data_IF_404572968418
#
_entry.id   IF_404572968418
#
_cell.length_a   1.000
_cell.length_b   1.000
_cell.length_c   1.000
_cell.angle_alpha   90.00
_cell.angle_beta   90.00
_cell.angle_gamma   90.00
#
_symmetry.space_group_name_H-M   'P 1'
#
loop_
_entity.id
_entity.type
_entity.pdbx_description
1 polymer ?
#
# COMPACT_ATOMS: atom_id res chain seq x y z
N UNK A 1 -36.71 58.15 16.97
CA UNK A 1 -35.04 58.55 15.99
C UNK A 1 -35.05 57.65 15.52
N UNK A 2 -35.33 57.77 13.96
CA UNK A 2 -35.76 57.03 12.46
C UNK A 2 -34.06 57.10 12.02
N UNK A 3 -33.77 56.00 11.64
CA UNK A 3 -32.30 55.67 11.06
C UNK A 3 -32.96 55.08 9.72
N UNK A 4 -32.63 55.81 8.78
CA UNK A 4 -32.88 55.02 7.29
C UNK A 4 -31.74 55.00 6.71
N UNK A 5 -31.61 53.32 5.83
CA UNK A 5 -30.70 52.94 5.25
C UNK A 5 -31.16 52.47 3.99
N UNK A 6 -30.52 54.02 2.80
CA UNK A 6 -30.28 53.80 1.50
C UNK A 6 -30.13 52.66 0.85
N UNK A 7 -30.97 52.12 -0.20
CA UNK A 7 -30.61 51.12 -1.26
C UNK A 7 -29.68 51.88 -2.57
N UNK A 8 -28.46 51.36 -2.56
CA UNK A 8 -27.68 51.50 -3.97
C UNK A 8 -27.69 50.75 -4.54
N UNK A 9 -28.58 50.85 -5.73
CA UNK A 9 -28.13 49.47 -6.86
C UNK A 9 -27.19 50.22 -7.54
N UNK A 10 -25.98 49.18 -7.77
CA UNK A 10 -24.81 49.23 -9.25
C UNK A 10 -25.54 48.45 -10.05
N UNK A 11 -25.78 49.18 -11.32
CA UNK A 11 -25.55 48.50 -12.81
C UNK A 11 -24.58 48.55 -13.67
N UNK A 12 -24.05 46.75 -13.67
CA UNK A 12 -22.87 46.28 -14.58
C UNK A 12 -23.39 46.63 -15.63
N UNK A 13 -22.84 47.36 -16.60
CA UNK A 13 -22.83 47.66 -18.32
C UNK A 13 -21.45 46.67 -18.49
N UNK A 14 -22.58 45.54 -19.55
CA UNK A 14 -21.57 44.63 -20.17
C UNK A 14 -20.93 44.92 -21.71
N UNK A 15 -20.18 44.90 -21.87
CA UNK A 15 -19.13 45.16 -23.25
C UNK A 15 -19.33 44.26 -23.78
N UNK A 16 -19.75 44.36 -25.10
CA UNK A 16 -19.53 42.48 -26.10
C UNK A 16 -18.29 43.21 -26.92
N UNK A 17 -17.10 42.90 -26.86
CA UNK A 17 -16.07 42.88 -28.12
C UNK A 17 -14.99 41.57 -27.93
N UNK A 18 -15.48 40.51 -27.85
CA UNK A 18 -15.20 39.22 -27.96
C UNK A 18 -14.48 39.16 -29.44
N UNK A 19 -13.17 39.35 -29.90
CA UNK A 19 -12.56 39.18 -31.11
C UNK A 19 -12.62 37.33 -31.34
N UNK A 20 -13.10 36.77 -31.98
CA UNK A 20 -12.93 35.56 -32.19
C UNK A 20 -11.52 35.51 -33.42
N UNK A 21 -10.54 35.30 -32.58
CA UNK A 21 -9.29 34.46 -33.43
C UNK A 21 -9.32 33.68 -33.78
N UNK A 22 -9.02 33.18 -35.15
CA UNK A 22 -8.78 31.94 -35.44
C UNK A 22 -7.82 31.57 -35.55
N UNK A 23 -8.00 30.39 -34.57
CA UNK A 23 -7.30 29.47 -34.31
C UNK A 23 -6.13 28.30 -35.29
N UNK A 24 -5.47 29.26 -35.40
CA UNK A 24 -4.45 28.14 -36.54
C UNK A 24 -4.21 26.94 -35.86
N UNK A 25 -4.78 25.66 -36.66
CA UNK A 25 -4.56 24.81 -36.06
C UNK A 25 -3.34 23.69 -36.86
N UNK A 26 -1.76 24.00 -36.15
CA UNK A 26 -0.52 23.39 -36.54
C UNK A 26 -1.05 21.84 -36.11
N UNK A 27 -1.29 21.41 -37.14
CA UNK A 27 -0.99 19.22 -36.83
C UNK A 27 0.41 19.22 -37.32
N UNK A 28 1.24 19.38 -36.20
CA UNK A 28 2.70 18.77 -36.19
C UNK A 28 2.59 17.51 -35.24
N UNK A 29 2.58 16.19 -36.24
CA UNK A 29 2.52 15.10 -36.03
C UNK A 29 3.89 15.10 -35.25
N UNK A 30 3.25 14.78 -34.48
CA UNK A 30 4.55 14.25 -32.79
C UNK A 30 4.74 13.32 -32.91
N UNK A 31 6.29 13.10 -33.70
CA UNK A 31 6.78 12.02 -33.24
C UNK A 31 6.53 10.81 -32.17
N UNK A 32 5.68 9.95 -32.97
CA UNK A 32 5.70 8.80 -31.39
C UNK A 32 6.78 8.52 -31.33
N UNK A 33 7.81 8.93 -29.82
CA UNK A 33 8.47 8.00 -29.24
C UNK A 33 8.47 6.91 -28.82
N UNK A 34 9.54 5.90 -29.22
CA UNK A 34 9.07 4.56 -28.59
C UNK A 34 9.64 4.41 -27.47
N UNK A 35 9.15 3.56 -26.56
CA UNK A 35 9.14 3.07 -25.50
C UNK A 35 10.96 2.52 -25.75
N UNK A 36 12.28 2.14 -24.76
CA UNK A 36 12.96 1.70 -25.04
C UNK A 36 12.87 0.24 -24.60
N UNK A 37 13.87 -0.71 -25.34
CA UNK A 37 13.67 -2.14 -24.65
C UNK A 37 13.99 -2.54 -23.65
N UNK A 38 14.31 -1.87 -22.93
CA UNK A 38 14.90 -2.03 -21.96
C UNK A 38 14.22 -1.34 -20.83
N UNK A 39 12.85 -0.65 -20.90
CA UNK A 39 12.09 0.47 -20.10
C UNK A 39 12.08 -0.50 -18.48
N UNK A 40 12.26 -0.23 -17.60
CA UNK A 40 11.72 -0.68 -16.36
C UNK A 40 12.81 -1.97 -16.02
N UNK A 41 13.78 -2.24 -17.03
CA UNK A 41 14.81 -3.75 -16.19
C UNK A 41 15.76 -3.04 -15.29
N UNK A 42 16.53 -3.92 -14.29
CA UNK A 42 17.50 -3.59 -13.34
C UNK A 42 18.07 -2.60 -14.21
N UNK A 43 18.68 -1.48 -13.94
CA UNK A 43 19.68 -0.24 -14.69
C UNK A 43 18.81 -0.01 -16.08
N UNK A 44 18.00 -0.20 -16.35
CA UNK A 44 17.42 -0.07 -17.58
C UNK A 44 16.51 1.44 -17.60
N UNK A 45 16.20 1.77 -18.75
CA UNK A 45 15.35 3.06 -18.96
C UNK A 45 14.25 3.15 -17.67
N UNK A 46 14.07 4.56 -17.05
CA UNK A 46 13.16 4.80 -16.38
C UNK A 46 12.22 5.70 -16.78
N UNK A 47 11.42 6.20 -15.62
CA UNK A 47 10.35 6.68 -16.15
C UNK A 47 11.02 8.25 -16.47
N UNK A 48 10.69 9.06 -17.99
CA UNK A 48 11.26 10.10 -18.43
C UNK A 48 11.00 11.79 -17.52
N UNK A 49 9.76 11.61 -16.77
CA UNK A 49 10.04 12.62 -15.52
C UNK A 49 9.54 11.94 -14.04
N UNK A 50 10.89 11.48 -13.97
CA UNK A 50 10.93 10.93 -12.53
C UNK A 50 11.33 12.22 -11.96
N UNK A 51 11.63 13.13 -11.74
CA UNK A 51 12.39 14.72 -10.89
C UNK A 51 10.97 15.24 -10.75
N UNK A 52 10.29 15.16 -11.59
CA UNK A 52 8.69 16.00 -11.67
C UNK A 52 7.54 15.68 -11.31
N UNK A 53 7.67 14.18 -11.42
CA UNK A 53 6.37 13.59 -11.19
C UNK A 53 5.87 13.11 -9.41
N UNK A 54 6.76 13.54 -8.59
CA UNK A 54 6.06 13.86 -7.38
C UNK A 54 5.18 15.48 -6.99
N UNK A 55 6.10 16.25 -7.54
CA UNK A 55 5.40 17.76 -7.58
C UNK A 55 4.72 18.02 -8.58
N UNK A 56 4.48 17.25 -9.75
CA UNK A 56 3.39 17.10 -10.74
C UNK A 56 1.91 16.40 -9.85
N UNK A 57 2.10 15.24 -8.71
CA UNK A 57 0.92 15.10 -7.93
C UNK A 57 0.58 15.86 -7.30
N UNK A 58 1.59 16.54 -6.13
CA UNK A 58 0.94 17.49 -5.49
C UNK A 58 0.90 19.07 -5.91
N UNK A 59 1.28 19.34 -7.49
CA UNK A 59 0.09 20.49 -8.09
C UNK A 59 -0.94 19.96 -8.33
N UNK A 60 -1.49 18.81 -8.91
CA UNK A 60 -2.60 18.49 -8.90
C UNK A 60 -3.59 18.04 -7.70
N UNK A 61 -3.23 18.22 -6.80
CA UNK A 61 -3.81 17.97 -5.30
C UNK A 61 -4.12 19.69 -5.18
N UNK A 62 -3.57 20.65 -5.58
CA UNK A 62 -3.79 21.97 -5.64
C UNK A 62 -2.97 22.49 -3.70
N UNK A 63 -1.40 21.71 -3.85
CA UNK A 63 -0.79 21.99 -3.14
C UNK A 63 0.50 22.71 -4.06
N UNK A 64 1.55 23.24 -3.04
CA UNK A 64 2.70 23.93 -3.14
C UNK A 64 3.60 23.50 -2.48
N UNK A 65 3.47 22.35 -2.03
CA UNK A 65 4.83 21.44 -1.45
C UNK A 65 4.10 20.28 -1.19
N UNK A 66 5.38 19.77 -0.92
CA UNK A 66 4.79 18.25 -0.74
C UNK A 66 4.15 17.57 0.83
N UNK A 67 3.72 16.43 0.75
CA UNK A 67 2.71 16.37 2.34
C UNK A 67 3.94 15.82 3.30
N UNK A 68 3.59 16.22 4.73
CA UNK A 68 3.78 16.18 6.10
C UNK A 68 4.61 14.68 6.09
N UNK A 69 3.64 14.10 5.84
CA UNK A 69 3.33 12.38 5.54
C UNK A 69 2.78 11.87 4.34
N UNK A 70 3.05 10.69 4.15
CA UNK A 70 2.55 9.49 3.30
C UNK A 70 2.81 8.25 3.32
N UNK A 71 1.59 7.24 3.99
CA UNK A 71 1.78 5.98 4.12
C UNK A 71 1.50 5.39 2.71
N UNK A 72 2.49 4.26 2.69
CA UNK A 72 2.55 3.67 1.13
C UNK A 72 1.48 2.05 1.43
N UNK A 73 0.83 1.94 1.08
CA UNK A 73 0.76 0.66 0.78
C UNK A 73 0.93 0.05 -0.12
N UNK A 74 1.69 -0.71 -0.23
CA UNK A 74 2.26 -1.36 -2.11
C UNK A 74 1.57 -2.79 -2.13
N UNK A 75 0.62 -2.75 -2.85
CA UNK A 75 -0.68 -3.78 -2.76
C UNK A 75 0.64 -5.20 -3.31
N UNK A 76 -0.06 -6.62 -2.99
CA UNK A 76 0.88 -7.65 -3.46
C UNK A 76 1.43 -7.55 -4.65
N UNK A 77 2.09 -8.50 -5.16
CA UNK A 77 2.39 -9.40 -6.34
C UNK A 77 2.10 -10.90 -6.81
N UNK A 78 1.83 -11.12 -7.98
CA UNK A 78 1.34 -12.49 -8.36
C UNK A 78 2.57 -13.08 -8.53
N UNK A 79 3.04 -14.35 -8.05
CA UNK A 79 4.13 -15.39 -7.94
C UNK A 79 4.02 -16.31 -9.21
N UNK A 80 2.44 -16.38 -8.91
CA UNK A 80 1.66 -17.03 -10.29
C UNK A 80 0.21 -16.89 -10.77
N UNK A 81 0.64 -17.02 -11.83
CA UNK A 81 -1.10 -16.85 -12.73
C UNK A 81 -1.68 -17.94 -12.74
N UNK A 82 -3.29 -17.87 -12.28
CA UNK A 82 -4.15 -18.37 -12.66
C UNK A 82 -5.38 -18.41 -13.72
N UNK A 83 -6.21 -18.74 -13.70
CA UNK A 83 -7.00 -18.12 -15.22
C UNK A 83 -8.02 -17.38 -14.39
N UNK A 84 -7.87 -16.34 -15.49
CA UNK A 84 -8.92 -15.36 -15.80
C UNK A 84 -8.51 -14.27 -15.52
N UNK A 85 -7.45 -13.86 -15.59
CA UNK A 85 -5.79 -13.28 -15.12
C UNK A 85 -5.58 -13.08 -13.71
N UNK A 86 -6.61 -13.50 -12.88
CA UNK A 86 -5.98 -13.70 -11.47
C UNK A 86 -4.38 -14.45 -10.95
N UNK A 87 -4.10 -13.90 -10.00
CA UNK A 87 -2.80 -14.62 -9.82
C UNK A 87 -2.52 -14.80 -7.92
N UNK A 88 -1.68 -15.73 -7.90
CA UNK A 88 -1.41 -16.20 -5.97
C UNK A 88 -0.20 -15.52 -6.14
N UNK A 89 -0.62 -14.81 -4.87
CA UNK A 89 0.78 -14.17 -3.87
C UNK A 89 1.19 -14.82 -3.07
N UNK A 90 2.89 -14.75 -2.39
CA UNK A 90 3.61 -15.50 -1.43
C UNK A 90 2.81 -14.72 -0.14
N UNK A 91 2.91 -13.72 -0.33
CA UNK A 91 2.32 -12.51 0.71
C UNK A 91 0.87 -11.56 0.01
N UNK A 92 -0.53 -11.85 0.49
CA UNK A 92 -1.40 -11.78 -0.02
C UNK A 92 -2.01 -9.97 0.86
N UNK A 93 -0.94 -9.97 1.50
CA UNK A 93 -1.36 -8.56 2.66
C UNK A 93 -0.85 -7.20 2.07
N UNK A 94 0.56 -7.57 1.27
CA UNK A 94 0.91 -6.17 0.81
C UNK A 94 2.19 -5.76 1.32
N UNK A 95 2.38 -4.73 1.36
CA UNK A 95 3.85 -4.11 1.81
C UNK A 95 3.60 -2.54 2.30
N UNK A 96 4.05 -2.39 3.74
CA UNK A 96 4.09 -1.21 4.21
C UNK A 96 5.55 -0.01 4.33
N UNK A 97 5.47 1.46 3.67
CA UNK A 97 6.72 2.03 3.75
C UNK A 97 5.94 3.08 4.19
N UNK A 98 6.40 4.42 4.37
CA UNK A 98 6.37 5.62 4.74
C UNK A 98 7.36 6.73 4.49
N UNK A 99 6.53 7.61 3.63
CA UNK A 99 7.36 9.24 3.00
C UNK A 99 6.86 10.32 4.14
N UNK A 100 7.72 11.10 4.18
CA UNK A 100 7.74 12.31 5.16
C UNK A 100 8.86 13.16 4.89
N UNK A 101 8.48 14.62 5.30
CA UNK A 101 9.15 15.97 5.51
C UNK A 101 9.58 16.31 6.63
N UNK A 102 10.73 15.90 6.67
CA UNK A 102 11.34 16.40 7.91
C UNK A 102 11.61 18.06 7.57
N UNK A 103 11.49 18.75 9.34
CA UNK A 103 11.66 19.88 9.24
C UNK A 103 12.96 21.00 8.40
N UNK A 104 13.79 20.21 8.27
CA UNK A 104 14.75 21.09 7.12
C UNK A 104 14.12 20.96 5.72
N UNK A 105 12.74 20.39 5.51
CA UNK A 105 12.31 20.47 4.18
C UNK A 105 12.70 19.09 3.43
N UNK A 106 13.68 18.38 3.85
CA UNK A 106 13.89 16.95 3.44
C UNK A 106 13.20 15.86 2.95
N UNK A 107 12.96 15.56 2.01
CA UNK A 107 11.85 13.74 1.78
C UNK A 107 12.75 12.75 2.22
N UNK A 108 11.67 11.88 3.10
CA UNK A 108 12.74 10.68 3.36
C UNK A 108 11.67 9.75 2.99
N UNK A 109 12.12 8.51 2.39
CA UNK A 109 11.07 7.24 2.60
C UNK A 109 11.77 5.93 3.59
N UNK A 110 10.91 6.02 4.91
CA UNK A 110 11.01 4.83 5.64
C UNK A 110 10.56 3.22 4.88
N UNK A 111 11.70 2.27 5.02
CA UNK A 111 11.52 0.93 4.52
C UNK A 111 11.74 0.16 5.39
N UNK A 112 10.71 -0.99 5.78
CA UNK A 112 10.99 -1.69 6.64
C UNK A 112 11.38 -2.93 6.00
N UNK A 113 12.77 -3.62 5.65
CA UNK A 113 13.19 -5.00 4.69
C UNK A 113 13.37 -6.52 5.63
N UNK A 114 12.55 -7.23 4.82
CA UNK A 114 12.25 -8.13 5.53
C UNK A 114 13.24 -9.74 5.14
N UNK A 115 13.90 -8.89 3.85
CA UNK A 115 15.15 -10.18 3.60
C UNK A 115 16.25 -9.43 4.58
N UNK A 116 16.92 -9.87 5.54
CA UNK A 116 17.54 -9.36 6.56
C UNK A 116 18.92 -10.59 6.34
N UNK A 117 19.31 -10.08 4.85
CA UNK A 117 20.85 -10.89 5.03
C UNK A 117 21.83 -10.20 5.69
N UNK A 118 23.13 -10.79 5.61
CA UNK A 118 24.10 -10.50 6.35
C UNK A 118 24.27 -9.10 6.34
N UNK A 119 24.39 -8.05 7.53
CA UNK A 119 24.84 -6.58 6.78
C UNK A 119 24.07 -5.67 6.08
N UNK A 120 22.67 -6.38 5.90
CA UNK A 120 21.52 -5.26 5.40
C UNK A 120 20.87 -4.96 6.65
N UNK A 121 20.45 -3.64 6.73
CA UNK A 121 19.97 -3.52 7.80
C UNK A 121 18.44 -3.41 7.38
N UNK A 122 17.71 -4.05 9.01
CA UNK A 122 16.44 -4.01 8.42
C UNK A 122 15.75 -2.64 8.70
N UNK A 123 16.27 -1.57 9.22
CA UNK A 123 15.27 -0.09 8.05
C UNK A 123 16.46 0.30 7.49
N UNK A 124 15.65 1.10 6.35
CA UNK A 124 16.23 1.79 5.62
C UNK A 124 15.61 2.72 4.62
N UNK A 125 16.50 4.13 4.77
CA UNK A 125 15.76 4.85 3.94
C UNK A 125 16.14 5.62 2.44
N UNK A 126 15.62 6.23 2.23
CA UNK A 126 16.46 6.48 0.54
C UNK A 126 15.17 7.82 0.26
N UNK A 127 15.39 8.31 -0.93
CA UNK A 127 14.56 9.31 -1.66
C UNK A 127 13.22 8.85 -2.18
N UNK A 128 12.45 9.65 -2.05
CA UNK A 128 11.12 9.32 -2.85
C UNK A 128 11.24 8.84 -4.25
N UNK A 129 12.09 9.20 -5.12
CA UNK A 129 12.03 8.83 -6.45
C UNK A 129 13.51 7.93 -6.93
N UNK A 130 14.03 7.34 -5.61
CA UNK A 130 14.57 5.58 -5.45
C UNK A 130 13.24 4.69 -4.92
N UNK A 131 12.49 5.32 -4.23
CA UNK A 131 11.77 4.36 -3.98
C UNK A 131 10.47 4.10 -5.05
N UNK A 132 10.15 5.04 -5.61
CA UNK A 132 8.58 4.92 -6.38
C UNK A 132 9.17 4.98 -7.70
N UNK A 133 10.11 5.51 -8.18
CA UNK A 133 10.48 5.64 -9.93
C UNK A 133 12.07 5.05 -10.14
N UNK A 134 13.06 4.31 -9.27
CA UNK A 134 14.17 3.92 -10.08
C UNK A 134 13.84 2.62 -10.51
N UNK A 135 15.11 2.30 -11.53
CA UNK A 135 15.63 1.11 -11.78
C UNK A 135 17.04 0.41 -11.72
N UNK A 136 17.23 1.38 -10.63
CA UNK A 136 18.47 1.12 -9.76
C UNK A 136 18.37 0.55 -8.15
N UNK A 137 18.04 -0.58 -8.37
CA UNK A 137 17.48 -1.19 -7.23
C UNK A 137 18.12 -1.37 -6.17
N UNK A 138 17.97 -0.68 -4.48
CA UNK A 138 18.72 -0.83 -3.51
C UNK A 138 17.98 -2.00 -2.62
N UNK A 139 18.31 -2.01 -1.49
CA UNK A 139 17.85 -2.56 -0.28
C UNK A 139 16.99 -1.92 0.36
N UNK A 140 16.69 -0.84 0.01
CA UNK A 140 15.46 0.43 0.60
C UNK A 140 14.79 0.33 -0.49
N UNK A 141 14.37 -0.47 -1.53
CA UNK A 141 13.83 -0.35 -2.64
C UNK A 141 13.27 -1.60 -3.10
N UNK A 142 13.25 -2.42 -2.08
CA UNK A 142 13.19 -3.90 -1.87
C UNK A 142 11.38 -4.24 -3.08
N UNK A 143 10.58 -3.29 -2.98
CA UNK A 143 9.46 -3.19 -3.95
C UNK A 143 9.61 -3.55 -5.30
N UNK A 144 10.75 -2.42 -6.43
CA UNK A 144 10.93 -1.92 -6.93
C UNK A 144 9.85 -1.11 -8.07
N UNK A 145 9.31 -0.05 -6.93
CA UNK A 145 8.23 0.77 -7.43
C UNK A 145 7.96 0.46 -8.20
N UNK A 146 7.09 1.61 -9.10
CA UNK A 146 5.73 1.60 -10.02
C UNK A 146 6.23 0.44 -11.58
N UNK A 147 7.30 -0.22 -11.63
CA UNK A 147 7.68 -0.96 -12.64
C UNK A 147 7.08 -2.15 -12.19
N UNK A 148 7.42 -2.61 -11.07
CA UNK A 148 6.75 -4.10 -10.03
C UNK A 148 5.43 -4.13 -9.56
N UNK A 149 5.41 -3.05 -9.48
CA UNK A 149 4.19 -2.62 -8.28
C UNK A 149 2.56 -1.77 -7.96
N UNK A 150 1.93 -2.08 -8.26
CA UNK A 150 0.80 -1.18 -7.82
C UNK A 150 0.87 -0.21 -6.06
N UNK A 151 0.85 0.71 -5.89
CA UNK A 151 0.88 1.51 -4.85
C UNK A 151 -0.24 2.18 -4.50
N UNK A 152 -0.94 2.21 -3.14
CA UNK A 152 -1.93 3.15 -2.89
C UNK A 152 -1.41 3.59 -1.85
N UNK A 153 -1.56 5.13 -1.43
CA UNK A 153 -0.76 5.87 -0.72
C UNK A 153 -2.50 7.30 0.48
N UNK A 154 -2.15 6.86 1.37
CA UNK A 154 -2.64 8.05 2.38
C UNK A 154 -1.42 9.13 2.40
N UNK A 155 -2.19 10.15 2.08
CA UNK A 155 -1.01 11.72 2.00
C UNK A 155 -1.70 12.29 3.41
N UNK A 156 -1.06 13.32 4.09
CA UNK A 156 -1.59 13.99 5.16
C UNK A 156 -0.50 15.41 4.99
N UNK A 157 -1.66 16.51 4.68
CA UNK A 157 -0.38 17.48 4.41
C UNK A 157 -0.20 18.32 5.30
N UNK A 158 -0.51 18.59 6.63
CA UNK A 158 0.07 18.81 7.79
C UNK A 158 0.19 17.98 9.07
N UNK A 159 1.11 17.60 9.68
CA UNK A 159 1.77 17.03 10.86
C UNK A 159 2.90 18.14 11.39
N UNK A 160 2.28 18.12 12.56
CA UNK A 160 3.31 19.04 13.41
C UNK A 160 4.84 18.67 13.26
N UNK A 161 5.55 19.58 12.97
CA UNK A 161 7.33 19.47 12.89
C UNK A 161 7.88 17.99 14.06
N UNK A 162 7.35 18.41 15.60
CA UNK A 162 7.85 17.57 16.32
C UNK A 162 7.44 16.61 16.50
N UNK A 163 6.12 15.77 15.67
CA UNK A 163 5.90 14.81 15.71
C UNK A 163 6.32 13.85 14.31
N UNK A 164 6.34 14.57 13.48
CA UNK A 164 7.34 14.03 12.25
C UNK A 164 8.52 13.81 12.72
N UNK A 165 9.18 14.91 13.50
CA UNK A 165 10.45 14.38 13.54
C UNK A 165 10.88 13.54 14.88
N UNK A 166 9.63 12.87 15.97
CA UNK A 166 9.27 11.88 16.98
C UNK A 166 9.38 10.82 16.02
N UNK A 167 8.65 10.64 15.00
CA UNK A 167 8.70 9.17 14.49
C UNK A 167 10.10 9.00 13.63
N UNK A 168 10.44 10.13 13.12
CA UNK A 168 12.02 9.92 12.63
C UNK A 168 13.07 9.22 13.26
N UNK A 169 13.04 9.72 14.59
CA UNK A 169 13.79 9.81 15.51
C UNK A 169 13.55 7.94 16.49
N UNK A 170 12.11 7.64 16.11
CA UNK A 170 11.81 6.18 16.41
C UNK A 170 12.48 5.07 15.58
N UNK A 171 12.46 5.44 14.37
CA UNK A 171 12.71 4.84 13.04
C UNK A 171 14.13 5.01 12.85
N UNK A 172 15.10 5.81 13.25
CA UNK A 172 16.56 5.69 14.04
C UNK A 172 16.79 4.34 15.29
N UNK A 173 16.10 5.22 16.27
CA UNK A 173 16.46 3.92 17.29
C UNK A 173 16.19 2.42 16.88
N UNK A 174 14.98 2.37 15.84
CA UNK A 174 14.39 1.12 15.64
C UNK A 174 15.78 0.59 14.95
N UNK A 175 16.71 1.18 13.77
CA UNK A 175 17.61 0.77 12.94
C UNK A 175 19.14 0.48 14.14
N UNK A 176 19.28 0.69 14.91
CA UNK A 176 20.09 0.47 16.22
C UNK A 176 19.94 -0.33 17.04
N UNK A 177 18.58 -0.65 17.51
CA UNK A 177 18.09 -1.80 18.02
C UNK A 177 18.29 -3.22 17.03
N UNK A 178 17.72 -2.98 15.76
CA UNK A 178 17.99 -3.60 14.95
C UNK A 178 19.41 -4.47 14.74
N UNK A 179 20.29 -3.60 14.93
CA UNK A 179 21.77 -3.96 14.49
C UNK A 179 21.59 -4.60 15.31
N UNK A 180 21.61 -4.65 16.79
CA UNK A 180 21.85 -4.88 18.53
C UNK A 180 20.98 -6.25 18.85
N UNK A 181 20.41 -6.61 17.29
CA UNK A 181 19.38 -7.68 17.85
C UNK A 181 18.54 -7.94 18.50
N UNK A 182 18.27 -6.62 19.45
CA UNK A 182 16.74 -6.22 20.26
C UNK A 182 15.51 -6.04 19.30
N UNK A 183 15.25 -5.67 17.94
CA UNK A 183 14.60 -5.50 17.31
C UNK A 183 14.51 -6.93 16.14
N UNK A 184 14.05 -7.12 15.48
CA UNK A 184 13.51 -8.53 14.61
C UNK A 184 12.84 -8.39 13.43
N UNK A 185 13.00 -8.66 12.16
CA UNK A 185 11.94 -9.11 11.33
C UNK A 185 11.01 -10.43 11.40
N UNK A 186 10.06 -10.41 11.45
CA UNK A 186 8.89 -11.61 11.43
C UNK A 186 7.59 -11.52 10.97
N UNK A 187 6.75 -12.50 10.35
CA UNK A 187 6.05 -12.81 9.42
C UNK A 187 4.88 -13.53 10.60
N UNK A 188 5.48 -14.45 10.38
CA UNK A 188 4.40 -15.77 10.95
C UNK A 188 3.78 -15.98 12.57
N UNK A 189 4.78 -15.72 13.55
CA UNK A 189 4.93 -15.85 14.61
C UNK A 189 5.16 -14.60 15.77
N UNK A 190 4.93 -13.29 15.10
CA UNK A 190 5.16 -12.29 16.00
C UNK A 190 4.60 -11.89 17.28
N UNK A 191 2.89 -11.99 16.75
CA UNK A 191 1.79 -12.16 18.44
C UNK A 191 2.47 -12.59 19.47
N UNK A 192 2.88 -14.35 19.27
CA UNK A 192 3.15 -15.52 20.25
C UNK A 192 4.33 -15.07 20.56
N UNK A 193 5.50 -14.40 20.19
CA UNK A 193 6.82 -14.67 20.75
C UNK A 193 7.15 -12.84 21.00
N UNK A 194 6.39 -12.00 20.65
CA UNK A 194 5.60 -10.74 21.67
C UNK A 194 4.96 -11.08 22.47
N UNK A 195 3.75 -12.07 22.85
CA UNK A 195 3.59 -11.96 24.24
C UNK A 195 4.10 -12.84 25.15
N UNK A 196 4.87 -13.97 24.44
CA UNK A 196 5.78 -14.59 25.57
C UNK A 196 7.13 -13.82 26.36
N UNK A 197 7.46 -12.47 25.57
CA UNK A 197 8.39 -11.53 26.18
C UNK A 197 7.59 -10.86 27.08
N UNK A 198 6.20 -10.92 27.26
CA UNK A 198 5.45 -9.76 28.27
C UNK A 198 5.23 -10.87 29.19
N UNK A 199 4.78 -12.09 29.22
CA UNK A 199 5.38 -12.62 30.54
C UNK A 199 6.24 -13.47 31.55
N UNK A 200 7.59 -13.80 30.03
CA UNK A 200 8.29 -14.61 30.70
C UNK A 200 9.66 -13.02 30.99
N UNK A 201 10.71 -13.40 32.10
CA UNK A 201 11.88 -12.29 32.24
C UNK A 201 12.72 -12.42 31.83
N UNK A 202 13.04 -12.91 30.26
CA UNK A 202 13.80 -13.04 29.59
C UNK A 202 13.83 -11.85 28.46
N UNK A 203 15.20 -11.38 27.94
CA UNK A 203 15.50 -10.07 27.48
C UNK A 203 15.60 -10.76 25.27
N UNK A 204 14.46 -10.92 25.14
CA UNK A 204 13.98 -11.37 24.14
C UNK A 204 13.72 -9.79 23.26
N UNK A 205 14.60 -10.35 21.98
CA UNK A 205 13.99 -8.99 20.94
C UNK A 205 12.76 -9.33 20.47
N UNK A 206 12.59 -8.04 20.31
CA UNK A 206 10.81 -7.46 19.75
C UNK A 206 10.82 -8.03 18.28
N UNK A 207 9.71 -8.72 17.98
CA UNK A 207 9.54 -9.02 16.92
C UNK A 207 8.42 -8.33 16.11
N UNK A 208 8.36 -8.39 14.45
CA UNK A 208 7.16 -7.39 13.82
C UNK A 208 7.55 -7.32 12.50
N UNK A 209 6.73 -7.29 11.28
CA UNK A 209 6.83 -7.24 10.27
C UNK A 209 7.06 -6.07 9.62
N UNK A 210 6.85 -5.60 8.56
CA UNK A 210 6.77 -4.51 7.70
C UNK A 210 5.67 -3.17 8.42
N UNK A 211 4.84 -3.89 7.99
CA UNK A 211 3.22 -3.15 9.16
C UNK A 211 3.34 -2.71 10.45
N UNK A 212 3.77 -3.77 10.94
CA UNK A 212 4.23 -3.64 12.61
C UNK A 212 5.16 -2.55 12.60
N UNK A 213 6.04 -2.63 12.60
CA UNK A 213 7.28 -1.31 12.91
C UNK A 213 6.81 0.17 12.09
N UNK A 214 6.53 0.19 10.91
CA UNK A 214 5.64 1.45 10.26
C UNK A 214 4.39 1.78 10.96
N UNK A 215 4.00 0.78 11.43
CA UNK A 215 2.67 1.56 12.88
C UNK A 215 3.07 2.02 14.00
N UNK A 216 4.47 1.42 14.55
CA UNK A 216 4.64 2.11 15.39
C UNK A 216 4.80 3.18 14.91
N UNK A 217 6.06 4.01 14.12
CA UNK A 217 6.64 5.06 13.72
C UNK A 217 5.50 6.02 13.84
N UNK A 218 4.36 5.55 12.82
CA UNK A 218 3.14 6.54 12.51
C UNK A 218 2.59 6.58 13.96
N UNK A 219 2.53 5.61 14.82
CA UNK A 219 1.87 6.13 16.28
C UNK A 219 2.55 6.98 17.16
N UNK A 220 3.82 7.01 16.81
CA UNK A 220 4.63 8.70 17.66
C UNK A 220 4.86 9.67 16.65
N UNK A 221 4.63 9.61 15.42
CA UNK A 221 3.53 10.56 14.89
C UNK A 221 2.26 11.21 15.14
N UNK A 222 1.42 10.69 15.94
CA UNK A 222 -0.10 10.31 16.39
C UNK A 222 -0.97 10.10 15.13
N UNK A 223 -0.56 9.98 14.01
CA UNK A 223 -1.22 9.54 12.76
C UNK A 223 -2.02 8.38 12.74
N UNK A 224 -2.03 7.46 13.55
CA UNK A 224 -2.64 6.52 13.76
C UNK A 224 -2.86 6.53 15.51
N UNK A 225 -3.95 5.49 16.38
CA UNK A 225 -3.82 5.11 17.65
C UNK A 225 -3.35 3.80 17.87
N UNK A 226 -3.85 2.57 17.07
CA UNK A 226 -3.21 1.48 17.06
C UNK A 226 -1.90 0.58 16.38
N UNK A 227 -1.41 -0.38 16.75
CA UNK A 227 -0.23 -0.67 16.00
C UNK A 227 -0.84 -2.14 15.20
N UNK A 228 -0.57 -2.12 13.72
CA UNK A 228 -1.12 -2.95 12.97
C UNK A 228 -0.06 -3.74 12.53
N UNK A 229 -0.07 -5.40 12.57
CA UNK A 229 0.51 -5.70 11.85
C UNK A 229 0.20 -6.35 10.37
N UNK A 230 -1.38 -5.71 9.77
CA UNK A 230 -1.82 -5.77 8.42
C UNK A 230 -1.76 -4.60 7.40
N UNK A 231 -0.71 -4.52 6.20
CA UNK A 231 -0.72 -3.29 6.02
C UNK A 231 -1.89 -1.89 5.57
N UNK A 232 -2.60 -3.19 4.88
CA UNK A 232 -4.47 -2.74 4.36
C UNK A 232 -4.98 -1.89 5.52
N UNK A 233 -5.07 -2.71 6.78
CA UNK A 233 -5.34 -1.92 7.90
C UNK A 233 -5.06 -1.00 8.31
N UNK A 234 -3.61 -0.81 7.92
CA UNK A 234 -3.22 0.68 8.56
C UNK A 234 -3.89 2.17 7.50
N UNK A 235 -3.52 1.35 6.72
CA UNK A 235 -4.55 2.27 5.06
C UNK A 235 -5.59 2.80 5.80
N UNK A 236 -6.51 1.55 5.96
CA UNK A 236 -7.96 2.00 6.43
C UNK A 236 -7.95 2.61 7.61
N UNK A 237 -7.35 2.30 8.57
CA UNK A 237 -7.52 3.42 9.77
C UNK A 237 -7.25 4.30 9.51
N UNK A 238 -6.29 5.16 9.32
CA UNK A 238 -5.54 6.38 8.41
C UNK A 238 -6.97 6.85 8.02
N UNK A 239 -7.03 6.50 6.78
CA UNK A 239 -8.06 7.15 5.86
C UNK A 239 -9.58 7.16 6.64
N UNK A 240 -9.99 6.75 7.29
CA UNK A 240 -11.58 6.42 8.02
C UNK A 240 -11.47 7.11 9.56
N UNK A 241 -10.27 7.08 10.06
CA UNK A 241 -10.28 7.66 11.49
C UNK A 241 -9.45 8.84 11.24
N UNK A 242 -8.98 9.74 10.61
CA UNK A 242 -8.62 10.74 10.17
C UNK A 242 -8.92 11.95 10.95
N UNK A 243 -10.14 12.06 11.21
CA UNK A 243 -11.24 12.72 12.15
C UNK A 243 -10.75 12.63 13.76
N UNK A 244 -10.42 11.41 13.99
CA UNK A 244 -9.81 10.88 15.38
C UNK A 244 -8.59 11.05 15.99
N UNK A 245 -7.50 10.85 14.89
CA UNK A 245 -6.15 11.39 14.91
C UNK A 245 -5.57 12.80 14.86
N UNK A 246 -5.06 12.58 16.19
CA UNK A 246 -4.64 14.09 16.86
C UNK A 246 -3.48 14.80 15.52
N UNK A 247 -2.85 13.85 14.76
CA UNK A 247 -1.60 13.89 13.65
C UNK A 247 -2.60 13.97 12.66
N UNK A 248 -3.80 14.12 12.34
CA UNK A 248 -4.16 14.25 11.35
C UNK A 248 -5.25 15.76 10.92
N UNK A 249 -5.92 15.71 11.81
CA UNK A 249 -6.92 16.65 11.91
C UNK A 249 -8.23 17.10 11.28
N UNK A 250 -8.96 16.05 10.40
CA UNK A 250 -9.43 16.00 9.49
C UNK A 250 -9.51 15.73 8.59
N UNK A 251 -10.57 15.33 7.46
CA UNK A 251 -10.31 14.83 6.13
C UNK A 251 -9.48 15.81 5.27
N UNK A 252 -9.70 16.92 5.25
CA UNK A 252 -9.17 18.15 4.43
C UNK A 252 -8.29 18.05 4.10
N UNK A 253 -7.60 17.68 5.04
CA UNK A 253 -6.15 17.78 5.25
C UNK A 253 -5.60 15.77 4.88
N UNK A 254 -6.12 15.17 4.40
CA UNK A 254 -5.91 13.97 3.83
C UNK A 254 -6.28 13.38 2.11
N UNK A 255 -5.11 13.39 1.71
CA UNK A 255 -5.50 12.95 0.06
C UNK A 255 -5.26 11.47 -0.15
N UNK A 256 -5.95 10.66 -1.20
CA UNK A 256 -5.85 9.29 -1.35
C UNK A 256 -4.92 9.33 -2.92
N UNK A 257 -3.74 8.99 -2.79
CA UNK A 257 -3.21 8.68 -4.62
C UNK A 257 -2.72 7.45 -4.78
N UNK A 258 -3.26 6.79 -6.29
CA UNK A 258 -2.78 5.84 -6.51
C UNK A 258 -2.17 5.83 -7.78
N UNK A 259 -1.02 4.99 -7.46
CA UNK A 259 0.08 4.60 -7.99
C UNK A 259 0.03 3.46 -8.78
N UNK A 260 -0.29 4.00 -9.89
CA UNK A 260 -0.28 2.57 -11.19
C UNK A 260 0.72 1.71 -11.08
N UNK A 261 0.77 0.36 -11.60
CA UNK A 261 1.90 -0.32 -12.09
C UNK A 261 2.08 0.08 -13.38
N UNK A 262 2.94 -0.02 -14.34
CA UNK A 262 3.78 0.09 -15.09
C UNK A 262 3.16 -0.91 -15.79
N UNK A 263 2.18 -1.09 -16.68
CA UNK A 263 2.14 -2.83 -17.57
C UNK A 263 3.14 -3.15 -18.66
N UNK A 264 3.52 -2.06 -19.35
CA UNK A 264 4.48 -2.32 -20.51
C UNK A 264 6.40 -2.18 -19.45
N UNK A 265 6.20 -2.02 -18.54
CA UNK A 265 7.60 -2.40 -18.24
C UNK A 265 7.76 -3.45 -17.63
N UNK A 266 9.17 -3.63 -18.19
CA UNK A 266 9.71 -5.35 -17.60
C UNK A 266 9.48 -5.48 -16.22
N UNK A 267 9.18 -6.86 -15.96
CA UNK A 267 9.34 -7.09 -14.78
C UNK A 267 10.51 -7.59 -13.88
N UNK A 268 10.62 -7.06 -12.70
CA UNK A 268 11.95 -7.86 -12.12
C UNK A 268 11.85 -9.23 -11.67
N UNK A 269 10.57 -9.23 -11.37
CA UNK A 269 9.88 -10.50 -10.62
C UNK A 269 8.64 -10.95 -10.64
N UNK A 270 8.04 -11.60 -10.53
CA UNK A 270 6.65 -12.35 -10.54
C UNK A 270 6.02 -12.45 -11.81
N UNK A 271 4.71 -11.91 -11.92
CA UNK A 271 4.21 -12.24 -12.97
C UNK A 271 3.05 -11.00 -13.60
N UNK A 272 2.67 -10.99 -14.19
CA UNK A 272 1.30 -9.59 -14.81
C UNK A 272 0.14 -10.58 -14.40
N UNK A 273 -0.35 -10.37 -13.29
CA UNK A 273 -1.74 -11.19 -13.30
C UNK A 273 -2.41 -10.44 -11.61
N UNK A 274 -3.78 -10.27 -11.65
CA UNK A 274 -4.07 -9.07 -10.98
C UNK A 274 -4.42 -10.10 -9.47
N UNK A 275 -3.52 -9.59 -8.45
CA UNK A 275 -3.05 -10.44 -7.19
C UNK A 275 -4.75 -10.40 -6.22
N UNK A 276 -4.25 -11.39 -5.63
CA UNK A 276 -5.53 -11.65 -4.63
C UNK A 276 -5.10 -11.19 -3.23
N UNK A 277 -5.76 -10.13 -2.93
CA UNK A 277 -5.43 -9.23 -1.68
C UNK A 277 -6.37 -9.38 -0.23
N UNK A 278 -6.25 -9.67 0.86
CA UNK A 278 -6.62 -9.46 1.88
C UNK A 278 -6.34 -8.59 3.24
N UNK A 279 -6.93 -7.93 3.54
CA UNK A 279 -6.78 -6.62 4.48
C UNK A 279 -6.41 -7.29 5.81
N UNK A 280 -6.50 -8.43 6.00
CA UNK A 280 -6.41 -8.90 7.43
C UNK A 280 -6.85 -10.52 7.29
N UNK A 281 -6.41 -11.25 8.24
CA UNK A 281 -6.55 -13.10 8.13
C UNK A 281 -8.54 -12.82 8.71
N UNK A 282 -9.33 -14.13 7.67
CA UNK A 282 -10.74 -13.69 8.36
C UNK A 282 -11.22 -12.68 8.40
N UNK A 283 -10.84 -11.43 7.90
CA UNK A 283 -11.56 -10.02 7.87
C UNK A 283 -12.42 -10.06 6.32
N UNK A 284 -13.30 -11.00 5.91
CA UNK A 284 -13.67 -11.20 4.51
C UNK A 284 -14.72 -10.10 4.42
N UNK A 285 -15.66 -9.44 4.75
CA UNK A 285 -16.51 -8.33 5.24
C UNK A 285 -15.83 -6.90 4.27
N UNK A 286 -14.34 -6.97 5.45
CA UNK A 286 -13.61 -5.45 5.24
C UNK A 286 -13.00 -6.11 4.00
N UNK A 287 -12.45 -6.91 3.44
CA UNK A 287 -12.00 -6.83 2.48
C UNK A 287 -12.69 -6.96 1.06
N UNK A 288 -14.32 -6.91 1.36
CA UNK A 288 -15.01 -6.66 0.21
C UNK A 288 -15.57 -5.46 0.24
N UNK A 289 -15.32 -5.13 1.57
CA UNK A 289 -15.65 -3.07 0.78
C UNK A 289 -14.52 -2.66 0.65
N UNK A 290 -13.13 -2.64 0.77
CA UNK A 290 -11.95 -2.23 0.09
C UNK A 290 -11.38 -3.04 -0.80
N UNK A 291 -11.92 -3.82 -1.03
CA UNK A 291 -11.38 -4.75 -2.50
C UNK A 291 -11.30 -3.91 -3.56
N UNK A 292 -11.31 -2.58 -3.53
CA UNK A 292 -10.33 -1.83 -4.87
C UNK A 292 -10.35 -0.52 -4.13
N UNK A 293 -9.23 -0.14 -3.63
CA UNK A 293 -8.80 0.86 -2.87
C UNK A 293 -8.96 2.59 -4.05
N UNK A 294 -8.31 2.22 -5.37
CA UNK A 294 -8.03 3.26 -6.46
C UNK A 294 -9.56 4.06 -6.37
N UNK A 295 -10.58 3.82 -6.04
CA UNK A 295 -11.80 4.55 -6.12
C UNK A 295 -12.32 5.78 -4.92
N UNK A 296 -10.77 4.95 -4.17
CA UNK A 296 -10.77 6.20 -2.88
C UNK A 296 -9.79 7.20 -3.43
N UNK A 297 -9.19 7.22 -4.06
CA UNK A 297 -8.40 7.85 -4.60
C UNK A 297 -8.94 9.19 -5.88
N UNK A 298 -7.79 10.19 -4.91
CA UNK A 298 -8.00 11.91 -5.55
C UNK A 298 -7.21 11.58 -6.69
N UNK A 299 -6.01 11.54 -7.05
CA UNK A 299 -5.05 11.77 -7.93
C UNK A 299 -4.64 9.88 -8.25
N UNK A 300 -4.88 9.91 -9.73
CA UNK A 300 -4.36 8.49 -9.98
C UNK A 300 -3.03 8.98 -10.99
N UNK A 301 -1.59 8.15 -10.71
CA UNK A 301 -0.41 8.33 -11.86
C UNK A 301 -0.79 7.18 -12.22
N UNK A 302 0.18 7.27 -13.44
CA UNK A 302 0.02 6.47 -14.68
C UNK A 302 0.86 6.55 -15.81
N UNK A 303 1.92 5.10 -16.53
CA UNK A 303 2.17 5.49 -17.30
C UNK A 303 1.70 4.72 -18.80
N UNK A 304 1.31 5.74 -19.69
CA UNK A 304 0.44 5.06 -20.86
C UNK A 304 1.29 4.25 -21.32
N UNK A 305 0.75 3.21 -22.23
CA UNK A 305 1.12 2.26 -23.22
C UNK A 305 1.93 3.56 -24.26
N UNK A 306 2.72 2.67 -24.21
CA UNK A 306 3.53 3.37 -25.31
C UNK A 306 4.60 4.82 -24.89
N UNK A 307 4.51 4.86 -23.81
CA UNK A 307 4.83 6.37 -22.92
C UNK A 307 6.09 5.70 -22.10
N UNK A 308 7.04 6.81 -21.96
CA UNK A 308 7.97 6.45 -20.50
C UNK A 308 7.64 7.63 -19.54
N UNK A 309 6.85 8.37 -19.49
CA UNK A 309 6.58 9.79 -19.28
C UNK A 309 5.27 9.36 -18.52
N UNK A 310 5.05 9.46 -17.22
CA UNK A 310 4.34 9.61 -16.40
C UNK A 310 3.37 10.22 -16.43
N UNK A 311 1.93 10.78 -16.31
CA UNK A 311 0.73 10.99 -16.03
C UNK A 311 0.12 11.63 -14.85
N UNK A 312 -0.81 12.46 -14.24
CA UNK A 312 -1.05 12.87 -13.18
C UNK A 312 -2.51 13.07 -13.47
N UNK A 313 -3.20 12.49 -13.05
CA UNK A 313 -5.42 12.68 -13.51
C UNK A 313 -5.61 12.29 -11.94
N UNK A 314 -6.05 13.95 -12.11
CA UNK A 314 -7.07 14.31 -10.77
C UNK A 314 -8.76 13.73 -10.86
N UNK A 315 -9.26 13.15 -10.02
CA UNK A 315 -10.72 12.31 -9.73
C UNK A 315 -11.43 13.24 -9.62
N UNK A 316 -12.47 13.44 -10.09
CA UNK A 316 -13.77 14.58 -9.26
C UNK A 316 -14.53 13.92 -8.56
N UNK A 317 -14.25 12.74 -8.80
CA UNK A 317 -15.63 12.51 -7.61
C UNK A 317 -15.22 11.28 -6.66
N UNK A 318 -13.85 10.95 -5.79
CA UNK A 318 -13.44 10.01 -5.09
C UNK A 318 -14.60 9.55 -4.19
N UNK A 319 -14.95 8.37 -4.10
CA UNK A 319 -15.44 7.45 -3.31
C UNK A 319 -15.35 8.35 -1.84
N UNK A 320 -16.23 8.03 -0.96
CA UNK A 320 -16.17 8.28 0.38
C UNK A 320 -15.96 7.33 0.95
N UNK A 321 -15.83 6.99 2.49
CA UNK A 321 -15.79 6.22 3.43
C UNK A 321 -17.20 5.51 3.89
N UNK A 322 -17.16 4.45 3.68
CA UNK A 322 -19.09 4.25 4.00
C UNK A 322 -19.83 4.36 4.99
N UNK A 323 -20.87 4.66 5.78
CA UNK A 323 -21.31 4.78 6.34
C UNK A 323 -21.62 3.61 7.39
N UNK A 324 -21.60 2.19 6.78
CA UNK A 324 -21.65 0.73 7.27
C UNK A 324 -19.62 0.64 8.04
N UNK A 325 -19.15 1.60 8.02
CA UNK A 325 -17.93 1.19 8.53
C UNK A 325 -17.76 0.90 10.03
N UNK A 326 -18.78 1.66 10.82
CA UNK A 326 -18.96 1.85 11.92
C UNK A 326 -19.13 0.32 12.43
N UNK A 327 -20.00 -0.51 11.66
CA UNK A 327 -20.70 -1.89 11.70
C UNK A 327 -19.56 -2.72 11.23
N UNK A 328 -19.15 -2.77 10.26
CA UNK A 328 -17.91 -3.59 9.83
C UNK A 328 -16.91 -4.00 10.89
N UNK A 329 -16.65 -2.61 11.44
CA UNK A 329 -15.35 -2.14 12.62
C UNK A 329 -15.77 -2.46 13.85
N UNK A 330 -16.76 -2.88 14.28
CA UNK A 330 -17.21 -3.17 15.96
C UNK A 330 -16.84 -4.82 16.07
N UNK A 331 -16.24 -4.62 17.04
CA UNK A 331 -15.56 -5.84 17.72
C UNK A 331 -16.31 -6.99 17.66
N UNK A 332 -17.49 -7.09 18.36
CA UNK A 332 -18.52 -8.00 18.41
C UNK A 332 -18.27 -8.89 16.70
N UNK A 333 -18.72 -7.63 15.57
CA UNK A 333 -18.90 -8.09 13.91
C UNK A 333 -17.43 -9.52 13.52
N UNK A 334 -16.39 -8.15 13.77
CA UNK A 334 -15.02 -9.02 13.69
C UNK A 334 -14.84 -10.11 13.99
N UNK A 335 -15.20 -10.25 15.90
CA UNK A 335 -15.47 -11.90 16.42
C UNK A 335 -16.21 -12.58 15.77
N UNK A 336 -17.66 -12.46 15.31
CA UNK A 336 -18.37 -13.15 14.75
C UNK A 336 -18.24 -13.68 13.19
N UNK A 337 -17.24 -12.65 12.74
CA UNK A 337 -16.61 -12.97 10.99
C UNK A 337 -15.34 -13.85 11.21
N UNK A 338 -14.32 -13.63 12.49
CA UNK A 338 -13.54 -14.79 12.85
C UNK A 338 -14.11 -15.79 12.88
N UNK A 339 -14.72 -16.09 13.92
CA UNK A 339 -15.57 -17.27 14.42
C UNK A 339 -16.36 -17.77 13.47
N UNK A 340 -16.86 -17.55 12.76
CA UNK A 340 -17.92 -17.87 11.29
C UNK A 340 -16.80 -18.67 10.46
N UNK A 341 -15.18 -17.67 10.07
CA UNK A 341 -14.32 -18.19 8.92
C UNK A 341 -13.88 -19.69 9.80
N UNK A 342 -13.42 -19.52 11.12
CA UNK A 342 -12.78 -20.55 11.59
C UNK A 342 -14.10 -21.58 11.23
N UNK A 343 -14.93 -21.69 12.01
CA UNK A 343 -16.00 -22.73 11.64
C UNK A 343 -16.01 -23.70 10.25
N UNK A 344 -16.11 -22.39 9.06
CA UNK A 344 -16.29 -22.94 8.07
C UNK A 344 -15.15 -23.83 7.18
N UNK A 345 -13.68 -23.41 7.59
CA UNK A 345 -12.58 -23.94 7.21
C UNK A 345 -12.51 -25.21 7.76
N UNK A 346 -13.12 -25.20 9.26
CA UNK A 346 -13.09 -26.46 9.94
C UNK A 346 -13.83 -27.63 9.39
N UNK A 347 -15.03 -27.08 9.22
CA UNK A 347 -16.27 -27.92 8.18
C UNK A 347 -15.60 -28.36 7.15
N UNK A 348 -14.86 -27.36 6.15
CA UNK A 348 -14.20 -27.77 4.68
C UNK A 348 -12.95 -28.62 4.82
N UNK A 349 -12.30 -28.48 6.22
CA UNK A 349 -11.29 -29.54 6.44
C UNK A 349 -11.65 -30.77 6.72
N UNK A 350 -12.73 -31.17 7.84
CA UNK A 350 -13.03 -32.34 8.10
C UNK A 350 -13.77 -33.01 7.00
N UNK A 351 -14.61 -32.37 5.73
CA UNK A 351 -15.28 -32.79 4.56
C UNK A 351 -14.11 -33.41 3.62
N UNK A 352 -12.97 -32.52 3.10
CA UNK A 352 -12.01 -33.26 2.97
C UNK A 352 -10.66 -34.13 3.29
N UNK A 353 -10.52 -34.25 4.31
CA UNK A 353 -9.94 -35.53 5.22
C UNK A 353 -11.22 -36.52 5.24
N UNK A 354 -12.37 -36.39 4.86
CA UNK A 354 -13.32 -37.50 5.08
C UNK A 354 -13.11 -38.39 3.76
N UNK A 355 -12.79 -37.29 2.30
CA UNK A 355 -13.25 -37.75 1.16
C UNK A 355 -11.68 -38.13 0.77
N UNK A 356 -10.49 -37.85 1.48
CA UNK A 356 -9.18 -38.60 1.02
C UNK A 356 -9.29 -39.40 1.42
N UNK A 357 -9.47 -39.94 2.68
CA UNK A 357 -9.56 -40.81 3.97
C UNK A 357 -10.49 -41.93 3.36
N UNK A 358 -11.81 -41.58 2.22
CA UNK A 358 -12.16 -42.58 1.94
C UNK A 358 -11.92 -42.89 0.39
N UNK A 359 -10.92 -41.77 -0.33
CA UNK A 359 -10.57 -42.67 -1.42
C UNK A 359 -9.37 -43.42 -1.45
N UNK A 360 -8.64 -42.90 0.04
CA UNK A 360 -7.16 -43.73 0.35
C UNK A 360 -7.55 -45.41 0.60
N UNK A 361 -9.24 -45.27 1.50
CA UNK A 361 -9.24 -46.35 1.99
C UNK A 361 -9.92 -47.32 0.57
N UNK A 362 -10.49 -46.62 -0.46
CA UNK A 362 -10.32 -47.31 -1.86
C UNK A 362 -9.15 -47.72 -2.26
N UNK A 363 -8.72 -48.02 -2.17
CA UNK A 363 -7.30 -48.37 -2.85
C UNK A 363 -7.14 -49.48 -2.53
N UNK A 364 -7.11 -50.72 -3.80
CA UNK A 364 -7.14 -52.13 -3.12
C UNK A 364 -6.04 -52.73 -2.49
N UNK A 365 -6.00 -53.11 -1.32
CA UNK A 365 -5.43 -53.75 -0.76
C UNK A 365 -4.44 -54.53 -1.82
N UNK A 366 -3.51 -54.61 -2.73
CA UNK A 366 -2.83 -55.81 -3.32
C UNK A 366 -2.81 -56.91 -2.53
N UNK A 367 -3.51 -57.74 -2.40
CA UNK A 367 -3.48 -59.22 -1.40
C UNK A 367 -1.93 -59.70 -1.65
N UNK A 368 -1.06 -59.80 -0.67
CA UNK A 368 0.78 -60.49 -1.17
C UNK A 368 0.36 -61.84 -1.09
N UNK A 369 -0.95 -62.16 -0.86
CA UNK A 369 -1.05 -63.73 -0.67
C UNK A 369 -1.40 -65.01 -1.78
N UNK A 370 -0.78 -64.83 -3.10
CA UNK A 370 -0.34 -65.40 -4.12
C UNK A 370 0.43 -65.68 -5.35
N UNK A 371 1.64 -66.05 -4.59
CA UNK A 371 2.80 -66.54 -5.14
C UNK A 371 2.94 -67.90 -4.01
N UNK A 372 2.51 -69.04 -4.40
CA UNK A 372 3.08 -70.40 -4.04
C UNK A 372 2.11 -71.47 -4.99
N UNK A 373 2.78 -71.62 -5.93
CA UNK A 373 2.60 -73.12 -6.01
C UNK A 373 3.25 -73.19 -7.83
N UNK A 374 4.88 -73.52 -7.88
CA UNK A 374 5.38 -74.62 -8.70
C UNK A 374 6.36 -75.34 -8.23
N UNK A 375 5.63 -76.56 -8.19
CA UNK A 375 6.72 -77.47 -8.05
C UNK A 375 6.32 -79.06 -8.45
N UNK A 376 7.18 -78.87 -9.52
CA UNK A 376 7.57 -80.27 -9.73
C UNK A 376 5.75 -80.65 -11.37
#
# INVERSE_FOLDING_TARGET
>A
MIDSRSSSSSQAVLDPRITIGKLQSSTARSAVATVPGDFGAEGGAEVSNKATLLSDVDGALGRSKPPALEYILVMPFSAVRLGFGYGLSYNSFGHAAVRYTLPDGKQVVMNINGKGGIGVPMVQFCTPEEYFLSTHYSPASEQRGLYNRTMISVRVEHVPEERILAMHKYFQRLEEESRAQRAKFEIVLSPILNFVRWVLPFDLAERGNCAFWTSKGLKEAGVVQHVSMWPKSIWIDMFENSTRSAGIGGRDNMNVVAYRRIKHAQLSYGVDADPIEAVAPLQSARAFLYWNLERFANVVVEVPQGSTRATVAVRENPVQPSPWRNLVNNKLIIFSSVALTGVVIFRLNRQFTSRVGAALWKFPRSNPGRQRQQSH
#
